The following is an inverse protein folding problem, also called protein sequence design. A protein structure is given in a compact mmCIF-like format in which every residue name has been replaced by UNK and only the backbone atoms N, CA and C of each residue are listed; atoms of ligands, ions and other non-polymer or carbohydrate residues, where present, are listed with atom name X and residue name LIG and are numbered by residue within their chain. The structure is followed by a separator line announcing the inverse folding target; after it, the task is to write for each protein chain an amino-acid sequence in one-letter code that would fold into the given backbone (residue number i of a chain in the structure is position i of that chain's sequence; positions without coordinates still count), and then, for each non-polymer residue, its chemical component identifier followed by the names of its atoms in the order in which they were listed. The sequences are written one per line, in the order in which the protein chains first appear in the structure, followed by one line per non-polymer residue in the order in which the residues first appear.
data_IF_308133948928
#
_entry.id   IF_308133948928
#
_cell.length_a   1.000
_cell.length_b   1.000
_cell.length_c   1.000
_cell.angle_alpha   90.00
_cell.angle_beta   90.00
_cell.angle_gamma   90.00
#
_symmetry.space_group_name_H-M   'P 1'
#
loop_
_entity.id
_entity.type
_entity.pdbx_description
1 polymer ?
#
# COMPACT_ATOMS: atom_id res chain seq x y z
N UNK A 1 -7.65 -6.83 28.40
CA UNK A 1 -7.96 -6.59 27.12
C UNK A 1 -6.90 -6.76 26.23
N UNK A 2 -6.67 -7.48 25.20
CA UNK A 2 -6.08 -7.05 24.01
C UNK A 2 -6.02 -5.72 23.16
N UNK A 3 -4.99 -5.23 23.39
CA UNK A 3 -4.84 -3.29 22.72
C UNK A 3 -5.74 -3.43 21.47
N UNK A 4 -5.30 -3.92 20.50
CA UNK A 4 -5.49 -4.36 19.56
C UNK A 4 -6.77 -4.56 18.82
N UNK A 5 -7.77 -5.15 19.93
CA UNK A 5 -8.91 -5.18 19.75
C UNK A 5 -9.66 -4.35 19.99
N UNK A 6 -9.32 -2.99 20.60
CA UNK A 6 -9.93 -1.64 20.65
C UNK A 6 -10.53 -1.32 19.64
N UNK A 7 -12.12 -0.75 20.20
CA UNK A 7 -12.53 -0.25 18.89
C UNK A 7 -11.89 1.62 17.91
N UNK A 8 -12.34 1.41 17.11
CA UNK A 8 -11.37 2.62 16.19
C UNK A 8 -11.71 3.98 16.60
N UNK A 9 -13.16 4.14 17.28
CA UNK A 9 -13.49 5.23 17.57
C UNK A 9 -12.61 6.19 19.12
N UNK A 10 -12.08 4.89 19.62
CA UNK A 10 -11.33 5.27 20.53
C UNK A 10 -9.97 6.22 20.31
N UNK A 11 -9.51 6.33 18.57
CA UNK A 11 -8.24 6.36 18.40
C UNK A 11 -7.98 7.98 18.51
N UNK A 12 -6.96 8.67 18.71
CA UNK A 12 -6.66 10.29 18.59
C UNK A 12 -6.97 10.03 17.25
N UNK A 13 -8.12 11.47 17.14
CA UNK A 13 -7.96 12.12 15.80
C UNK A 13 -8.96 11.40 15.09
N UNK A 14 -9.61 10.32 15.50
CA UNK A 14 -10.91 9.62 15.04
C UNK A 14 -12.19 10.45 15.75
N UNK A 15 -12.95 10.99 15.35
CA UNK A 15 -14.30 11.62 15.82
C UNK A 15 -15.43 10.45 15.35
N UNK A 16 -16.57 10.84 15.62
CA UNK A 16 -17.62 9.88 15.53
C UNK A 16 -17.83 9.62 13.98
N UNK A 17 -18.19 10.97 13.21
CA UNK A 17 -17.94 10.85 11.77
C UNK A 17 -16.75 10.28 11.09
N UNK A 18 -15.61 10.35 11.81
CA UNK A 18 -14.88 9.66 11.01
C UNK A 18 -14.66 7.66 11.26
N UNK A 19 -15.07 7.68 12.11
CA UNK A 19 -15.20 6.18 12.96
C UNK A 19 -16.22 5.86 11.49
N UNK A 20 -17.48 6.04 11.88
CA UNK A 20 -18.40 5.47 10.44
C UNK A 20 -18.00 5.65 9.47
N UNK A 21 -16.86 6.25 8.91
CA UNK A 21 -16.47 6.41 7.39
C UNK A 21 -15.58 5.27 7.48
N UNK A 22 -14.62 4.96 8.06
CA UNK A 22 -13.65 4.02 8.46
C UNK A 22 -14.26 2.50 8.55
N UNK A 23 -15.40 2.31 9.27
CA UNK A 23 -16.03 1.31 9.41
C UNK A 23 -17.07 0.78 8.12
N UNK A 24 -17.62 2.16 7.38
CA UNK A 24 -18.77 1.59 6.60
C UNK A 24 -17.74 1.33 5.25
N UNK A 25 -16.70 1.99 4.91
CA UNK A 25 -16.05 2.08 3.21
C UNK A 25 -15.09 1.39 3.47
N UNK A 26 -14.25 0.97 4.70
CA UNK A 26 -12.50 0.25 4.63
C UNK A 26 -13.55 -0.85 5.44
N UNK A 27 -14.13 -0.87 6.09
CA UNK A 27 -13.87 -2.00 7.28
C UNK A 27 -13.51 -2.24 8.26
N UNK A 28 -12.64 -1.04 8.62
CA UNK A 28 -11.96 -0.89 10.00
C UNK A 28 -12.31 -0.29 10.95
N UNK A 29 -12.54 -1.40 11.88
CA UNK A 29 -13.40 -1.58 13.65
C UNK A 29 -12.63 -1.23 14.31
N UNK A 30 -11.61 -1.54 14.29
CA UNK A 30 -10.44 -1.99 15.65
C UNK A 30 -9.45 -1.53 15.20
N UNK A 31 -8.21 -1.00 16.04
CA UNK A 31 -7.28 -0.61 15.99
C UNK A 31 -6.19 -2.46 15.05
N UNK A 32 -6.19 -3.36 15.39
CA UNK A 32 -5.88 -4.70 14.12
C UNK A 32 -6.38 -3.95 12.96
N UNK A 33 -7.30 -3.81 12.64
CA UNK A 33 -7.99 -3.65 11.44
C UNK A 33 -7.20 -1.95 10.66
N UNK A 34 -7.17 -1.30 11.08
CA UNK A 34 -6.15 -0.03 11.14
C UNK A 34 -4.90 -0.55 10.61
N UNK A 35 -4.24 -1.17 11.63
CA UNK A 35 -2.17 -1.52 11.52
C UNK A 35 -2.49 -2.69 10.41
N UNK A 36 -3.25 -3.49 9.72
CA UNK A 36 -3.08 -4.08 8.83
C UNK A 36 -4.09 -3.67 7.22
N UNK A 37 -3.91 -2.41 7.31
CA UNK A 37 -4.68 -1.70 6.32
C UNK A 37 -3.25 -1.24 5.91
N UNK A 38 -2.68 -2.00 5.14
CA UNK A 38 -0.97 -1.76 4.25
C UNK A 38 -1.44 -1.11 3.41
N UNK A 39 -0.64 0.04 3.35
CA UNK A 39 -0.09 0.92 1.79
C UNK A 39 -0.50 -0.19 0.60
N UNK A 40 -0.54 0.14 -0.45
CA UNK A 40 -0.92 -0.40 -1.81
C UNK A 40 0.36 -0.31 -3.07
N UNK A 41 1.32 0.69 -2.38
CA UNK A 41 2.32 1.60 -3.25
C UNK A 41 2.97 2.14 -2.00
N UNK A 42 4.54 2.47 -2.55
CA UNK A 42 4.83 3.67 -1.48
C UNK A 42 5.45 4.58 -2.88
N UNK A 43 5.71 5.76 -2.51
CA UNK A 43 6.37 7.35 -3.14
C UNK A 43 7.47 7.46 -2.30
N UNK A 44 8.51 7.67 -3.09
CA UNK A 44 10.11 8.22 -2.80
C UNK A 44 9.76 9.60 -2.64
N UNK A 45 9.94 10.57 -1.95
CA UNK A 45 10.21 12.03 -1.60
C UNK A 45 11.54 12.38 -1.05
N UNK A 46 12.31 11.14 -1.22
CA UNK A 46 13.82 11.45 -0.66
C UNK A 46 14.54 12.93 -1.28
N UNK A 47 14.34 12.65 -2.51
CA UNK A 47 14.67 14.05 -3.33
C UNK A 47 13.64 15.15 -3.86
N UNK A 48 14.40 16.11 -3.60
CA UNK A 48 14.51 17.51 -3.72
C UNK A 48 14.42 17.66 -5.22
N UNK A 49 13.72 18.49 -5.82
CA UNK A 49 14.09 18.61 -7.45
C UNK A 49 14.43 20.04 -7.59
N UNK A 50 14.73 20.68 -8.65
CA UNK A 50 14.90 21.92 -9.18
C UNK A 50 13.81 22.16 -10.09
N UNK A 51 13.05 23.41 -10.38
CA UNK A 51 12.08 23.51 -11.43
C UNK A 51 12.37 22.94 -12.19
N UNK A 52 13.94 23.75 -12.98
CA UNK A 52 14.70 23.57 -14.25
C UNK A 52 15.24 22.09 -14.73
N UNK A 53 15.03 20.98 -13.76
CA UNK A 53 14.89 19.72 -13.87
C UNK A 53 14.14 18.76 -14.32
N UNK A 54 12.94 19.65 -14.09
CA UNK A 54 11.59 18.80 -14.79
C UNK A 54 11.52 18.71 -16.17
N UNK A 55 11.66 17.49 -16.45
CA UNK A 55 11.43 17.11 -17.68
C UNK A 55 9.86 16.51 -17.93
N UNK A 56 9.51 16.53 -19.31
CA UNK A 56 8.52 15.63 -19.65
C UNK A 56 8.10 13.80 -19.31
N UNK A 57 7.67 12.99 -18.78
CA UNK A 57 7.47 11.88 -18.03
C UNK A 57 7.85 11.60 -16.99
N UNK A 58 8.77 12.52 -16.35
CA UNK A 58 8.92 12.11 -15.18
C UNK A 58 7.78 11.72 -14.41
N UNK A 59 7.89 10.68 -13.34
CA UNK A 59 7.16 10.10 -12.24
C UNK A 59 6.72 11.38 -11.43
N UNK A 60 6.37 11.44 -9.98
CA UNK A 60 6.26 12.35 -8.97
C UNK A 60 7.08 12.92 -8.62
N UNK A 61 7.05 13.83 -8.91
CA UNK A 61 8.46 14.67 -8.58
C UNK A 61 8.06 15.51 -6.89
N UNK A 62 9.20 15.94 -6.06
CA UNK A 62 8.97 16.82 -4.97
C UNK A 62 9.34 18.08 -5.23
N UNK A 63 9.12 19.20 -5.10
CA UNK A 63 10.11 20.67 -5.25
C UNK A 63 9.61 21.28 -4.05
N UNK A 64 11.01 22.36 -3.98
CA UNK A 64 10.84 23.59 -3.21
C UNK A 64 10.51 24.80 -3.59
N UNK A 65 9.79 25.96 -3.13
CA UNK A 65 9.91 26.93 -3.72
C UNK A 65 8.82 27.83 -2.98
N UNK A 66 9.08 29.21 -3.37
CA UNK A 66 8.10 30.10 -2.69
C UNK A 66 6.55 30.41 -3.80
N UNK A 67 5.13 30.38 -2.96
CA UNK A 67 4.55 30.94 -3.70
C UNK A 67 4.34 32.32 -3.64
N UNK A 68 4.70 33.23 -4.88
CA UNK A 68 4.59 34.38 -5.20
C UNK A 68 3.51 35.23 -5.89
N UNK A 69 2.11 34.30 -6.30
CA UNK A 69 0.65 34.25 -6.55
C UNK A 69 -0.10 33.27 -6.59
N UNK A 70 -1.14 33.80 -6.56
CA UNK A 70 -2.54 32.61 -6.59
C UNK A 70 -3.54 33.75 -7.27
N UNK A 71 -4.31 33.21 -8.02
CA UNK A 71 -6.00 33.22 -8.40
C UNK A 71 -6.59 32.54 -9.21
N UNK A 72 -8.00 32.88 -9.26
CA UNK A 72 -9.27 31.92 -9.66
C UNK A 72 -9.62 32.11 -10.98
N UNK A 73 -9.17 31.23 -12.20
CA UNK A 73 -9.26 31.25 -13.10
C UNK A 73 -10.89 31.09 -13.95
N UNK A 74 -11.67 31.20 -14.30
CA UNK A 74 -12.77 30.57 -15.30
C UNK A 74 -13.69 30.66 -14.36
N UNK A 75 -15.05 30.03 -14.52
CA UNK A 75 -16.44 30.41 -14.23
C UNK A 75 -17.22 29.14 -14.19
N UNK A 76 -18.14 28.99 -12.80
CA UNK A 76 -18.87 28.09 -13.22
C UNK A 76 -18.41 26.34 -12.82
N UNK A 77 -18.75 25.40 -13.71
CA UNK A 77 -17.80 24.20 -13.50
C UNK A 77 -16.01 24.49 -14.07
N UNK A 78 -15.68 25.11 -14.39
CA UNK A 78 -14.73 25.71 -15.21
C UNK A 78 -13.81 26.48 -14.31
N UNK A 79 -14.05 26.51 -12.88
CA UNK A 79 -13.40 27.35 -12.20
C UNK A 79 -12.20 26.51 -11.53
N UNK A 80 -10.84 26.76 -11.08
CA UNK A 80 -9.90 26.62 -11.01
C UNK A 80 -8.96 27.37 -9.94
N UNK A 81 -8.04 26.94 -9.17
CA UNK A 81 -7.24 27.96 -8.89
C UNK A 81 -5.68 27.52 -9.00
N UNK A 82 -5.27 28.33 -9.63
CA UNK A 82 -3.64 28.27 -9.86
C UNK A 82 -2.88 29.55 -8.74
N UNK A 83 -1.75 28.49 -8.25
CA UNK A 83 -0.83 29.03 -7.77
C UNK A 83 0.38 28.89 -8.48
N UNK A 84 1.63 29.99 -8.41
CA UNK A 84 2.61 30.27 -9.07
C UNK A 84 3.85 30.29 -8.04
N UNK A 85 4.59 28.78 -8.35
CA UNK A 85 5.25 28.29 -7.02
C UNK A 85 6.59 29.04 -8.12
N UNK A 86 7.66 29.46 -7.28
CA UNK A 86 8.84 29.95 -7.99
C UNK A 86 10.02 29.36 -6.78
N UNK A 87 11.12 28.87 -7.70
CA UNK A 87 12.70 28.54 -7.21
C UNK A 87 13.54 29.54 -8.13
N UNK A 88 14.93 29.42 -7.40
CA UNK A 88 16.15 30.12 -8.25
C UNK A 88 16.01 29.74 -9.60
N UNK A 89 15.57 29.02 -10.01
CA UNK A 89 15.81 28.03 -11.32
C UNK A 89 14.54 28.44 -12.52
N UNK A 90 13.16 28.78 -11.89
CA UNK A 90 12.22 29.04 -12.58
C UNK A 90 10.90 29.12 -11.93
N UNK A 91 10.09 29.21 -12.51
CA UNK A 91 7.99 28.79 -12.01
C UNK A 91 7.48 28.20 -12.74
N UNK A 92 7.04 26.71 -11.71
CA UNK A 92 5.46 26.36 -12.10
C UNK A 92 4.75 26.83 -11.81
N UNK A 93 3.61 25.87 -12.20
CA UNK A 93 1.77 26.10 -11.72
C UNK A 93 1.60 25.09 -11.13
N UNK A 94 0.82 25.61 -9.62
CA UNK A 94 0.19 24.43 -9.30
C UNK A 94 -1.60 24.39 -9.64
N UNK A 95 -2.11 22.93 -9.80
CA UNK A 95 -3.63 23.66 -10.14
C UNK A 95 -4.53 22.41 -9.75
N UNK A 96 -5.53 23.29 -9.16
CA UNK A 96 -6.56 22.49 -8.35
C UNK A 96 -7.90 23.09 -8.80
N UNK A 97 -8.84 21.92 -9.42
CA UNK A 97 -10.09 21.91 -10.07
C UNK A 97 -11.28 21.52 -9.04
N UNK A 98 -10.70 20.98 -7.80
CA UNK A 98 -11.26 20.65 -6.56
C UNK A 98 -10.97 21.05 -5.21
N UNK A 99 -11.73 21.82 -4.51
CA UNK A 99 -11.35 22.07 -3.21
C UNK A 99 -10.38 23.21 -3.03
N UNK A 100 -10.86 24.48 -4.23
CA UNK A 100 -9.80 25.35 -4.27
C UNK A 100 -10.13 26.76 -3.35
N UNK A 101 -11.41 26.49 -2.91
CA UNK A 101 -11.93 27.28 -1.25
C UNK A 101 -10.58 27.02 -0.35
N UNK A 102 -10.55 26.02 -0.01
CA UNK A 102 -10.19 25.62 1.88
C UNK A 102 -8.36 25.46 1.14
N UNK A 103 -7.94 25.23 -0.51
CA UNK A 103 -6.67 25.52 -0.46
C UNK A 103 -6.40 26.55 -0.36
N UNK A 104 -6.90 27.80 -1.07
CA UNK A 104 -6.97 29.05 -1.29
C UNK A 104 -6.46 29.67 0.74
N UNK A 105 -7.52 29.26 1.10
CA UNK A 105 -7.03 30.10 2.84
C UNK A 105 -6.35 29.33 3.47
N UNK A 106 -5.26 28.15 2.83
CA UNK A 106 -4.37 27.32 3.39
C UNK A 106 -3.22 28.00 3.27
N UNK A 107 -2.52 29.11 1.77
CA UNK A 107 -1.89 29.09 1.04
C UNK A 107 -1.45 30.49 1.43
N UNK A 108 -0.44 30.78 1.85
CA UNK A 108 0.34 32.22 1.85
C UNK A 108 1.07 32.80 0.97
N UNK A 109 0.98 34.13 0.31
CA UNK A 109 2.32 34.65 -0.49
C UNK A 109 3.28 34.40 0.01
N UNK A 110 4.31 34.93 -0.79
CA UNK A 110 6.05 34.61 0.17
C UNK A 110 6.22 33.79 1.15
N UNK A 111 5.92 33.19 1.10
CA UNK A 111 5.98 31.82 2.26
C UNK A 111 6.45 30.76 1.07
N UNK A 112 7.87 29.62 1.60
CA UNK A 112 8.46 28.64 1.48
C UNK A 112 7.33 26.88 1.18
N UNK A 113 7.31 26.40 0.31
CA UNK A 113 6.12 25.60 0.70
C UNK A 113 7.56 24.28 -0.16
N UNK A 114 6.91 22.98 0.15
CA UNK A 114 7.53 21.63 -0.83
C UNK A 114 6.23 21.25 -1.34
N UNK A 115 6.30 20.93 -2.14
CA UNK A 115 5.05 20.40 -2.99
C UNK A 115 5.50 19.31 -3.97
N UNK A 116 4.44 18.15 -3.84
CA UNK A 116 4.62 17.04 -4.48
C UNK A 116 3.53 16.48 -5.26
N UNK A 117 4.08 16.16 -6.18
CA UNK A 117 2.76 15.53 -7.19
C UNK A 117 3.81 15.51 -8.73
N UNK A 118 2.91 15.06 -9.58
CA UNK A 118 3.24 14.25 -10.72
C UNK A 118 3.27 15.42 -11.73
N UNK A 119 4.45 16.20 -12.62
CA UNK A 119 4.27 17.25 -13.62
C UNK A 119 3.86 16.68 -14.77
N UNK A 120 3.02 17.74 -14.79
CA UNK A 120 2.47 17.58 -16.87
C UNK A 120 2.51 18.71 -17.44
N UNK A 121 2.89 18.71 -19.07
CA UNK A 121 3.08 19.57 -19.62
C UNK A 121 2.14 20.22 -20.38
N UNK A 122 1.74 21.51 -20.57
CA UNK A 122 1.07 22.23 -20.69
C UNK A 122 1.17 23.73 -21.77
N UNK A 123 1.22 23.44 -23.00
CA UNK A 123 1.82 24.33 -24.07
C UNK A 123 3.32 25.45 -23.69
N UNK A 124 4.01 24.73 -23.76
CA UNK A 124 5.57 24.78 -23.11
C UNK A 124 5.34 24.86 -21.63
N UNK A 125 4.54 24.64 -20.92
CA UNK A 125 4.79 25.02 -19.58
C UNK A 125 4.01 23.89 -18.51
N UNK A 126 5.30 23.52 -17.50
CA UNK A 126 5.18 22.63 -16.50
C UNK A 126 3.75 23.44 -15.56
N UNK A 127 3.04 22.34 -15.43
CA UNK A 127 1.56 22.15 -14.18
C UNK A 127 2.13 21.20 -13.53
N UNK A 128 1.92 20.97 -11.88
CA UNK A 128 1.39 19.74 -11.09
C UNK A 128 -0.31 20.14 -10.82
N UNK A 129 -1.33 19.18 -11.18
CA UNK A 129 -2.58 19.33 -10.94
C UNK A 129 -2.98 18.54 -9.72
N UNK A 130 -3.87 19.03 -8.57
CA UNK A 130 -3.72 18.57 -7.17
C UNK A 130 -2.50 18.27 -6.26
N UNK A 131 -1.54 19.43 -6.93
CA UNK A 131 -0.20 19.09 -5.64
C UNK A 131 -0.49 18.83 -4.25
N UNK A 132 0.28 18.07 -3.11
CA UNK A 132 0.49 18.32 -1.87
C UNK A 132 1.11 19.60 -1.89
N UNK A 133 1.06 20.01 -0.79
CA UNK A 133 1.56 20.67 -0.17
C UNK A 133 1.80 21.39 1.51
N UNK A 134 2.89 20.91 1.94
CA UNK A 134 3.78 21.38 3.00
C UNK A 134 4.14 22.92 3.12
N UNK A 135 4.22 23.25 4.67
CA UNK A 135 4.88 24.17 4.67
C UNK A 135 6.29 23.79 4.91
N UNK A 136 7.41 24.38 4.39
CA UNK A 136 8.75 24.27 4.10
C UNK A 136 9.63 24.18 5.96
N UNK A 137 9.03 24.78 6.87
CA UNK A 137 9.45 25.01 8.16
C UNK A 137 8.83 24.05 8.82
N UNK A 138 7.78 23.63 8.70
CA UNK A 138 7.04 22.03 9.10
C UNK A 138 7.60 20.91 8.84
N UNK A 139 7.86 20.70 7.28
CA UNK A 139 9.01 19.70 6.68
C UNK A 139 9.80 19.50 7.68
N UNK A 140 10.99 20.90 7.59
CA UNK A 140 12.56 20.75 8.24
C UNK A 140 12.48 20.64 9.56
N UNK A 141 11.11 20.45 10.70
CA UNK A 141 11.52 20.16 11.88
C UNK A 141 11.19 18.44 12.05
N UNK A 142 10.74 18.15 11.08
CA UNK A 142 10.75 16.45 11.38
C UNK A 142 11.75 15.63 10.31
N UNK A 143 12.53 14.15 11.46
CA UNK A 143 12.88 13.69 10.46
C UNK A 143 12.17 12.94 9.52
N UNK A 144 12.39 13.17 8.06
CA UNK A 144 11.47 12.74 7.35
C UNK A 144 12.16 11.32 6.39
N UNK A 145 11.40 10.64 6.03
CA UNK A 145 12.25 9.08 5.33
C UNK A 145 11.50 9.67 3.80
N UNK A 146 12.37 9.21 2.62
CA UNK A 146 12.00 9.35 1.31
C UNK A 146 10.74 8.22 1.10
N UNK A 147 10.58 7.71 2.03
CA UNK A 147 9.64 6.46 1.50
C UNK A 147 8.12 6.67 2.40
N UNK A 148 6.87 7.06 1.28
CA UNK A 148 5.96 7.23 2.06
C UNK A 148 4.83 6.37 1.61
N UNK A 149 4.53 5.47 2.12
CA UNK A 149 3.17 4.32 2.09
C UNK A 149 2.36 5.29 1.35
N UNK A 150 1.31 4.95 0.43
CA UNK A 150 0.45 5.13 -0.02
C UNK A 150 -1.03 4.64 0.08
N UNK A 151 -2.07 4.42 0.48
CA UNK A 151 -3.18 3.94 1.58
C UNK A 151 -4.42 4.35 0.17
N UNK A 152 -5.08 3.11 -0.13
CA UNK A 152 -6.69 3.39 -0.58
C UNK A 152 -7.73 4.55 -0.13
N UNK A 153 -8.32 5.05 -0.51
CA UNK A 153 -8.96 5.93 -0.23
C UNK A 153 -10.41 6.53 -1.32
N UNK A 154 -11.30 6.69 -0.89
CA UNK A 154 -12.12 7.13 -1.62
C UNK A 154 -13.01 8.72 -1.20
N UNK A 155 -13.41 9.72 -2.59
CA UNK A 155 -14.02 10.57 -2.69
C UNK A 155 -14.16 11.05 -1.21
N UNK A 156 -15.28 10.65 -0.94
CA UNK A 156 -15.89 10.54 0.78
C UNK A 156 -15.40 10.79 1.80
N UNK A 157 -14.09 9.68 1.64
CA UNK A 157 -13.14 9.50 2.70
C UNK A 157 -12.23 10.60 2.67
N UNK A 158 -11.73 11.01 1.76
CA UNK A 158 -10.99 12.34 1.39
C UNK A 158 -11.49 13.71 1.83
N UNK A 159 -12.90 13.96 1.38
CA UNK A 159 -13.86 15.00 2.05
C UNK A 159 -13.99 15.41 3.35
N UNK A 160 -13.49 13.74 4.25
CA UNK A 160 -13.75 14.01 5.89
C UNK A 160 -11.82 13.96 6.33
N UNK A 161 -11.04 13.97 5.21
CA UNK A 161 -9.33 14.25 6.02
C UNK A 161 -8.96 13.01 6.01
N UNK A 162 -9.51 11.62 5.30
CA UNK A 162 -9.27 10.29 5.24
C UNK A 162 -8.81 9.88 4.03
N UNK A 163 -8.13 10.57 3.43
CA UNK A 163 -7.30 10.65 2.11
C UNK A 163 -5.86 9.88 2.76
N UNK A 164 -4.59 9.28 1.85
CA UNK A 164 -3.77 8.84 2.30
C UNK A 164 -3.26 9.38 3.44
N UNK A 165 -2.47 10.45 3.27
CA UNK A 165 -1.89 11.16 4.24
C UNK A 165 -2.59 11.12 5.59
N UNK A 166 -4.06 11.40 5.91
CA UNK A 166 -5.18 11.43 6.74
C UNK A 166 -4.68 9.73 7.43
N UNK A 167 -4.93 8.75 6.84
CA UNK A 167 -4.99 7.37 7.04
C UNK A 167 -3.36 6.82 7.58
N UNK A 168 -2.28 7.68 7.10
CA UNK A 168 -0.75 7.40 7.39
C UNK A 168 -0.80 8.19 9.03
N UNK A 169 -1.70 9.08 9.42
CA UNK A 169 -1.82 10.36 10.28
C UNK A 169 -2.43 9.46 11.45
N UNK A 170 -3.43 8.32 11.35
CA UNK A 170 -4.02 7.73 11.75
C UNK A 170 -3.38 6.74 12.53
N UNK A 171 -2.50 5.86 11.81
CA UNK A 171 -1.80 5.15 12.09
C UNK A 171 -0.31 5.44 12.89
N UNK A 172 0.43 6.83 12.34
CA UNK A 172 1.11 7.27 13.18
C UNK A 172 0.50 7.32 14.79
N UNK A 173 -0.28 7.72 14.46
CA UNK A 173 -0.88 8.42 16.51
C UNK A 173 -0.82 6.32 16.77
N UNK A 174 -1.53 5.50 16.06
CA UNK A 174 -1.78 4.33 16.71
C UNK A 174 -0.19 3.57 17.07
N UNK A 175 0.71 3.51 16.13
CA UNK A 175 2.52 2.52 16.10
C UNK A 175 2.87 3.17 17.46
N UNK A 176 2.62 4.77 18.20
CA UNK A 176 3.39 4.72 19.84
C UNK A 176 2.51 3.62 21.04
N UNK A 177 0.92 3.74 20.74
CA UNK A 177 0.50 2.97 21.72
C UNK A 177 0.40 1.83 21.65
N UNK A 178 0.86 0.83 20.66
CA UNK A 178 0.91 -0.30 20.33
C UNK A 178 2.38 -1.11 20.85
N UNK A 179 3.43 -0.53 21.42
CA UNK A 179 4.45 -0.18 21.38
C UNK A 179 4.96 -1.41 22.81
N UNK A 180 5.56 -2.61 22.10
CA UNK A 180 5.53 -3.54 22.68
C UNK A 180 4.54 -4.62 23.18
N UNK A 181 3.22 -4.26 22.65
CA UNK A 181 1.84 -4.90 22.82
C UNK A 181 1.76 -6.24 21.50
N UNK A 182 2.57 -6.03 20.59
CA UNK A 182 2.32 -7.08 19.90
C UNK A 182 3.14 -8.06 19.71
N UNK A 183 2.61 -8.90 19.79
CA UNK A 183 3.02 -10.16 19.98
C UNK A 183 3.42 -10.71 18.94
N UNK A 184 4.60 -11.53 18.86
CA UNK A 184 5.23 -12.72 17.91
C UNK A 184 4.28 -13.70 17.39
N UNK A 185 4.59 -13.95 16.31
CA UNK A 185 3.94 -15.22 15.54
C UNK A 185 4.46 -16.51 14.98
N UNK A 186 5.68 -16.31 14.44
CA UNK A 186 6.73 -16.97 14.41
C UNK A 186 7.73 -17.39 15.51
N UNK A 187 8.09 -18.83 15.32
CA UNK A 187 9.14 -19.03 16.48
C UNK A 187 10.80 -18.31 16.10
N UNK A 188 10.97 -18.45 17.38
CA UNK A 188 12.37 -17.86 17.19
C UNK A 188 13.31 -18.51 16.60
N UNK A 189 13.21 -19.95 16.48
CA UNK A 189 14.01 -20.77 15.48
C UNK A 189 13.97 -19.49 14.09
N UNK A 190 12.26 -20.06 13.83
CA UNK A 190 12.43 -19.43 12.31
C UNK A 190 12.96 -18.12 12.51
N UNK A 191 12.62 -17.14 13.16
CA UNK A 191 13.03 -15.95 12.81
C UNK A 191 14.60 -15.37 12.76
N UNK A 192 15.34 -16.56 13.42
CA UNK A 192 16.95 -16.28 13.65
C UNK A 192 17.63 -17.17 12.41
N UNK A 193 16.87 -18.35 11.88
CA UNK A 193 17.74 -19.28 10.92
C UNK A 193 16.96 -18.04 9.50
N UNK A 194 16.12 -17.41 9.00
CA UNK A 194 16.00 -16.33 8.35
C UNK A 194 16.31 -15.12 8.04
N UNK A 195 17.05 -14.81 9.12
CA UNK A 195 17.43 -13.49 9.58
C UNK A 195 16.32 -12.64 9.70
N UNK A 196 15.20 -12.75 9.88
CA UNK A 196 13.88 -12.48 9.77
C UNK A 196 13.57 -10.39 10.85
N UNK A 197 13.72 -9.79 10.78
CA UNK A 197 12.61 -8.58 11.36
C UNK A 197 11.66 -9.21 12.98
N UNK A 198 11.49 -8.69 13.71
CA UNK A 198 9.93 -8.77 14.81
C UNK A 198 8.97 -8.39 14.11
N UNK A 199 7.26 -8.71 14.47
CA UNK A 199 6.16 -8.67 13.85
C UNK A 199 6.15 -7.14 14.27
N UNK A 200 6.72 -6.78 15.08
CA UNK A 200 6.06 -5.46 15.65
C UNK A 200 7.40 -4.61 14.72
N UNK A 201 8.34 -4.93 14.67
CA UNK A 201 9.36 -4.09 13.65
C UNK A 201 8.56 -3.85 12.57
N UNK A 202 8.05 -4.94 11.73
CA UNK A 202 8.18 -5.42 10.51
C UNK A 202 6.47 -4.37 10.15
N UNK A 203 5.85 -4.77 11.26
CA UNK A 203 4.48 -3.53 11.27
C UNK A 203 4.92 -2.02 10.94
N UNK A 204 5.84 -1.61 12.08
CA UNK A 204 6.14 -0.15 11.86
C UNK A 204 6.55 0.70 10.82
N UNK A 205 7.50 -0.59 10.22
CA UNK A 205 8.33 -0.30 8.88
C UNK A 205 7.73 -0.23 7.28
N UNK A 206 6.71 -1.48 7.71
CA UNK A 206 5.65 -1.28 6.51
C UNK A 206 4.82 -0.22 6.39
N UNK A 207 4.69 1.03 7.53
CA UNK A 207 3.49 1.84 7.35
C UNK A 207 4.55 3.40 7.30
N UNK A 208 5.97 3.07 8.20
CA UNK A 208 6.77 4.40 8.25
C UNK A 208 8.03 3.65 8.37
N UNK A 209 8.66 3.11 6.91
CA UNK A 209 9.51 2.72 6.77
C UNK A 209 10.80 3.86 7.49
N UNK A 210 12.02 3.56 8.28
CA UNK A 210 13.17 4.00 8.49
C UNK A 210 14.05 4.58 7.15
N UNK A 211 14.13 3.24 6.74
CA UNK A 211 15.09 3.53 5.64
C UNK A 211 14.49 2.54 4.12
N UNK A 212 14.79 2.30 3.33
CA UNK A 212 14.51 1.16 2.39
C UNK A 212 15.09 -0.37 2.81
N UNK A 213 15.64 -0.41 3.67
CA UNK A 213 16.60 -2.07 3.85
C UNK A 213 15.75 -2.10 4.68
N UNK A 214 14.75 -1.48 5.55
CA UNK A 214 14.22 -1.77 7.03
C UNK A 214 12.98 -1.84 5.87
N UNK A 215 12.48 -1.07 5.36
CA UNK A 215 11.09 -1.79 4.01
C UNK A 215 10.89 -2.77 3.45
N UNK A 216 12.31 -3.09 2.53
CA UNK A 216 12.31 -4.50 1.96
C UNK A 216 12.20 -6.05 3.14
N UNK A 217 13.35 -5.50 4.17
CA UNK A 217 13.04 -6.53 5.44
C UNK A 217 11.64 -6.96 5.83
N UNK A 218 11.02 -5.47 6.33
CA UNK A 218 9.51 -6.13 6.31
C UNK A 218 8.65 -6.35 6.14
N UNK A 219 8.59 -6.47 4.53
CA UNK A 219 7.94 -6.81 3.35
C UNK A 219 7.82 -8.13 3.39
N UNK A 220 9.61 -8.97 3.49
CA UNK A 220 10.01 -10.17 2.97
C UNK A 220 9.09 -10.84 4.22
N UNK A 221 9.11 -10.22 5.72
CA UNK A 221 8.57 -10.68 7.01
C UNK A 221 7.34 -10.95 6.79
N UNK A 222 6.67 -10.02 6.38
CA UNK A 222 4.94 -9.67 6.58
C UNK A 222 4.69 -10.81 5.50
N UNK A 223 4.81 -11.44 3.87
CA UNK A 223 4.96 -11.74 3.36
C UNK A 223 5.00 -13.00 3.53
N UNK A 224 6.49 -13.94 4.19
CA UNK A 224 6.55 -15.00 4.18
C UNK A 224 5.44 -15.35 5.40
N UNK A 225 5.00 -14.52 6.46
CA UNK A 225 4.33 -14.74 7.64
C UNK A 225 3.04 -15.51 6.90
N UNK A 226 2.50 -14.47 6.39
CA UNK A 226 1.15 -14.64 5.61
C UNK A 226 1.13 -16.06 4.72
N UNK A 227 2.28 -16.14 3.79
CA UNK A 227 2.50 -17.68 3.19
C UNK A 227 2.76 -18.52 3.79
N UNK A 228 3.53 -18.93 5.38
CA UNK A 228 3.57 -20.21 6.19
C UNK A 228 2.58 -20.59 6.98
N UNK A 229 1.51 -19.52 7.56
CA UNK A 229 0.33 -19.52 7.97
C UNK A 229 -0.39 -20.47 7.34
N UNK A 230 -0.51 -19.98 5.65
CA UNK A 230 -1.05 -20.64 4.70
C UNK A 230 -0.77 -21.88 4.57
N UNK A 231 0.54 -22.24 4.27
CA UNK A 231 1.09 -23.60 4.20
C UNK A 231 0.85 -24.16 5.58
N UNK A 232 0.74 -24.01 6.37
CA UNK A 232 0.31 -24.64 8.14
C UNK A 232 -1.39 -25.39 7.66
N UNK A 233 -2.17 -24.46 7.13
CA UNK A 233 -3.14 -24.51 7.14
C UNK A 233 -3.71 -25.43 5.89
N UNK A 234 -3.00 -25.52 4.64
CA UNK A 234 -3.06 -26.54 3.59
C UNK A 234 -2.87 -27.73 4.59
N UNK A 235 -1.54 -28.24 4.91
CA UNK A 235 -1.00 -29.26 5.79
C UNK A 235 -1.85 -29.78 6.70
N UNK A 236 -2.30 -28.72 7.41
CA UNK A 236 -3.47 -29.67 8.44
C UNK A 236 -4.73 -30.19 7.88
N UNK A 237 -5.05 -29.41 6.40
CA UNK A 237 -6.48 -30.42 5.89
C UNK A 237 -6.02 -31.17 5.21
N UNK A 238 -4.35 -31.24 4.31
CA UNK A 238 -3.52 -32.78 4.10
C UNK A 238 -3.63 -34.19 5.03
N UNK A 239 -3.41 -33.62 6.21
CA UNK A 239 -3.08 -34.73 7.34
C UNK A 239 -4.59 -35.19 7.61
N UNK A 240 -5.44 -33.96 7.78
CA UNK A 240 -7.43 -34.49 8.14
C UNK A 240 -7.64 -35.42 7.18
N UNK A 241 -7.14 -34.98 6.18
CA UNK A 241 -7.87 -35.79 4.64
C UNK A 241 -7.65 -37.25 4.74
N UNK A 242 -5.75 -37.10 4.58
CA UNK A 242 -5.20 -38.67 4.93
C UNK A 242 -5.34 -39.18 6.07
N UNK A 243 -5.63 -38.79 7.12
CA UNK A 243 -6.22 -39.70 8.04
C UNK A 243 -7.41 -39.49 7.76
N UNK A 244 -8.45 -39.79 7.58
CA UNK A 244 -10.13 -39.88 7.58
C UNK A 244 -10.24 -40.80 6.68
N UNK A 245 -9.80 -40.28 5.88
CA UNK A 245 -9.50 -41.17 4.15
C UNK A 245 -8.82 -41.71 3.41
N UNK A 246 -8.84 -43.11 3.59
CA UNK A 246 -7.69 -44.38 3.28
C UNK A 246 -8.42 -44.38 2.15
N UNK A 247 -7.46 -43.52 1.14
CA UNK A 247 -7.20 -44.38 -0.33
C UNK A 247 -7.36 -45.38 -0.62
N UNK A 248 -8.13 -46.08 -1.56
CA UNK A 248 -8.37 -47.09 -1.65
C UNK A 248 -7.40 -47.18 -3.22
N UNK A 249 -6.12 -48.16 -3.16
CA UNK A 249 -4.98 -48.63 -3.72
C UNK A 249 -5.75 -48.90 -4.81
N UNK A 250 -5.17 -48.96 -6.06
CA UNK A 250 -5.88 -48.57 -7.60
C UNK A 250 -4.26 -50.19 -8.30
N UNK A 251 -4.24 -51.29 -7.37
CA UNK A 251 -3.16 -51.76 -7.83
C UNK A 251 -2.68 -52.46 -9.10
N UNK A 252 -4.03 -53.19 -9.71
CA UNK A 252 -3.66 -53.48 -11.17
C UNK A 252 -4.04 -52.40 -12.24
N UNK A 253 -4.02 -52.29 -12.95
CA UNK A 253 -4.15 -52.00 -14.26
C UNK A 253 -5.56 -52.56 -15.20
N UNK A 254 -6.77 -52.68 -14.98
CA UNK A 254 -8.00 -53.69 -15.53
C UNK A 254 -7.71 -53.56 -16.78
N UNK A 255 -8.15 -54.47 -17.41
CA UNK A 255 -8.98 -54.96 -18.77
C UNK A 255 -9.71 -53.85 -19.90
N UNK A 256 -10.47 -53.20 -18.79
CA UNK A 256 -11.17 -51.83 -19.64
C UNK A 256 -10.06 -50.43 -19.83
N UNK A 257 -9.53 -50.38 -18.58
CA UNK A 257 -8.20 -49.38 -19.24
C UNK A 257 -7.86 -49.51 -20.51
N UNK A 258 -7.08 -50.87 -20.56
CA UNK A 258 -5.81 -51.57 -21.61
C UNK A 258 -6.58 -51.65 -23.04
N UNK A 259 -8.47 -51.93 -23.13
CA UNK A 259 -8.99 -52.03 -24.07
C UNK A 259 -9.38 -50.31 -24.69
N UNK A 260 -9.83 -49.71 -23.55
CA UNK A 260 -9.67 -48.53 -23.99
C UNK A 260 -8.31 -48.09 -24.32
N UNK A 261 -7.55 -47.66 -23.87
CA UNK A 261 -5.87 -47.07 -24.67
C UNK A 261 -5.67 -47.73 -25.81
N UNK A 262 -5.74 -49.48 -25.93
CA UNK A 262 -5.40 -49.86 -27.07
C UNK A 262 -6.21 -49.68 -28.31
N UNK A 263 -7.47 -49.99 -28.41
CA UNK A 263 -8.68 -50.00 -29.42
C UNK A 263 -9.70 -48.91 -29.66
N UNK A 264 -9.68 -48.46 -28.66
CA UNK A 264 -11.00 -47.36 -28.73
C UNK A 264 -10.43 -45.69 -28.85
N UNK A 265 -8.89 -45.73 -28.43
CA UNK A 265 -8.71 -44.33 -29.22
C UNK A 265 -7.80 -44.33 -30.27
N UNK A 266 -8.62 -43.25 -31.13
CA UNK A 266 -8.29 -43.58 -32.38
C UNK A 266 -6.69 -42.87 -33.12
N UNK A 267 -5.65 -42.24 -31.81
CA UNK A 267 -4.53 -41.36 -31.99
C UNK A 267 -3.70 -41.65 -31.23
N UNK A 268 -2.64 -41.54 -31.44
CA UNK A 268 -1.32 -42.09 -30.43
C UNK A 268 -1.36 -40.90 -29.48
N UNK A 269 -1.42 -41.05 -28.57
CA UNK A 269 -0.91 -40.60 -27.42
C UNK A 269 0.28 -39.47 -27.32
N UNK A 270 0.04 -38.14 -27.11
CA UNK A 270 1.35 -37.36 -26.86
C UNK A 270 2.39 -37.44 -25.59
N UNK A 271 3.38 -37.72 -25.84
CA UNK A 271 4.84 -38.01 -24.41
C UNK A 271 4.36 -37.12 -23.10
N UNK A 272 3.51 -35.97 -23.26
CA UNK A 272 2.99 -34.97 -22.61
C UNK A 272 1.61 -35.82 -21.95
N UNK A 273 0.45 -36.24 -22.59
CA UNK A 273 -0.42 -37.47 -22.19
C UNK A 273 0.00 -38.38 -21.25
N UNK A 274 0.59 -39.52 -22.38
CA UNK A 274 1.22 -40.27 -21.41
C UNK A 274 2.25 -40.23 -20.03
N UNK A 275 2.53 -39.12 -20.00
CA UNK A 275 3.13 -38.52 -18.42
C UNK A 275 2.05 -38.40 -17.39
N UNK A 276 1.10 -37.61 -17.86
CA UNK A 276 0.12 -37.22 -16.86
C UNK A 276 -0.56 -38.76 -16.61
N UNK A 277 -0.92 -39.45 -17.55
CA UNK A 277 -1.50 -40.39 -17.27
C UNK A 277 -0.60 -41.59 -16.30
N UNK A 278 -0.01 -41.80 -16.15
CA UNK A 278 1.36 -41.96 -14.83
C UNK A 278 1.33 -41.60 -13.83
N UNK A 279 1.28 -40.24 -13.83
CA UNK A 279 1.06 -39.27 -12.76
C UNK A 279 0.43 -39.54 -11.82
N UNK A 280 -1.34 -39.39 -12.68
CA UNK A 280 -2.44 -40.34 -12.20
C UNK A 280 -2.51 -41.16 -11.56
N UNK A 281 -2.13 -42.27 -11.69
CA UNK A 281 -1.38 -43.74 -11.94
C UNK A 281 -0.74 -43.99 -10.46
N UNK A 282 0.32 -43.01 -10.27
CA UNK A 282 1.09 -43.18 -8.88
C UNK A 282 0.14 -42.77 -7.74
N UNK A 283 -0.61 -41.68 -8.30
CA UNK A 283 -1.38 -41.02 -7.01
C UNK A 283 -2.64 -41.61 -7.10
N UNK A 284 -2.82 -42.89 -7.40
CA UNK A 284 -4.28 -43.33 -6.63
C UNK A 284 -4.00 -44.88 -6.73
#
# INVERSE_FOLDING_TARGET
MELLSNPIDFLSGVGPARADLLKKELRIFTYRDLLTYYPFRYVDKSKIFKISQIVDDLPFVQIKGKIIKFEDIGRGRAKRLIAHLEDDTGIIKLVWFKGARWIKSSLKINTEYLVFGKPSAFRNTFNIVHPETDLWEDYNKKAHVGLEGVYHSSEKLSAKGLNSRGILKLIKNLLPLLKNDIEETLSEKIIKELNLPSKEESLVNIHTPKNNNDFIRAQKRLKFEEFFFLQLHLLKLKLIRTKKLKGYPFPIIGDNFNEFYNNHIPFELTGAQKRVLKEIRKDV
#
